data_IF_079821584033
#
_entry.id   IF_079821584033
#
_cell.length_a   1.000
_cell.length_b   1.000
_cell.length_c   1.000
_cell.angle_alpha   90.00
_cell.angle_beta   90.00
_cell.angle_gamma   90.00
#
_symmetry.space_group_name_H-M   'P 1'
#
loop_
_entity.id
_entity.type
_entity.pdbx_description
1 polymer ?
#
# COMPACT_ATOMS: atom_id res chain seq x y z
N UNK A 1 27.16 -33.50 13.53
CA UNK A 1 26.55 -34.34 14.05
C UNK A 1 25.49 -33.97 15.77
N UNK A 2 24.33 -33.51 14.96
CA UNK A 2 23.12 -33.30 15.66
C UNK A 2 21.92 -32.19 15.27
N UNK A 3 21.38 -32.84 14.70
CA UNK A 3 20.46 -32.63 13.98
C UNK A 3 18.80 -31.96 15.16
N UNK A 4 18.27 -31.02 14.80
CA UNK A 4 17.53 -30.36 16.08
C UNK A 4 16.13 -30.04 14.92
N UNK A 5 15.07 -30.18 15.28
CA UNK A 5 14.09 -30.37 14.15
C UNK A 5 13.37 -29.06 14.38
N UNK A 6 13.43 -28.67 12.79
CA UNK A 6 12.73 -27.25 12.13
C UNK A 6 11.47 -27.78 12.34
N UNK A 7 10.02 -27.49 12.96
CA UNK A 7 8.78 -27.38 13.13
C UNK A 7 8.74 -26.10 13.59
N UNK A 8 9.05 -25.13 12.95
CA UNK A 8 8.38 -23.22 13.04
C UNK A 8 7.38 -23.22 11.78
N UNK A 9 6.55 -22.79 12.24
CA UNK A 9 4.91 -22.31 11.23
C UNK A 9 5.74 -20.74 11.54
N UNK A 10 6.23 -20.32 10.14
CA UNK A 10 6.44 -18.48 9.91
C UNK A 10 4.98 -18.03 9.82
N UNK A 11 4.91 -17.06 10.44
CA UNK A 11 3.48 -15.74 10.01
C UNK A 11 4.01 -15.98 8.12
N UNK A 12 2.37 -16.02 7.61
CA UNK A 12 2.64 -16.25 6.03
C UNK A 12 2.81 -14.67 5.58
N UNK A 13 3.92 -14.27 4.86
CA UNK A 13 3.45 -13.29 3.95
C UNK A 13 2.46 -13.38 3.44
N UNK A 14 1.50 -12.24 2.68
CA UNK A 14 0.75 -12.07 1.97
C UNK A 14 1.03 -12.34 0.36
N UNK A 15 1.42 -13.66 -0.01
CA UNK A 15 1.23 -14.21 -1.10
C UNK A 15 0.16 -15.37 -0.42
N UNK A 16 -1.04 -14.88 -1.36
CA UNK A 16 -1.77 -16.29 -1.49
C UNK A 16 -1.25 -17.92 -1.57
N UNK A 17 -1.81 -18.73 -0.84
CA UNK A 17 -1.68 -20.24 -0.61
C UNK A 17 -1.91 -20.48 -2.01
N UNK A 18 -1.37 -20.41 -2.96
CA UNK A 18 -1.81 -21.97 -4.04
C UNK A 18 -2.18 -23.32 -3.07
N UNK A 19 -3.35 -23.86 -3.25
CA UNK A 19 -3.12 -25.07 -2.86
C UNK A 19 -3.19 -25.81 -4.14
N UNK A 20 -2.04 -26.68 -4.37
CA UNK A 20 -1.87 -27.58 -5.72
C UNK A 20 -2.15 -28.59 -5.12
N UNK A 21 -4.03 -28.65 -5.15
CA UNK A 21 -4.39 -30.17 -4.71
C UNK A 21 -4.40 -31.01 -6.39
N UNK A 22 -3.20 -32.04 -5.75
CA UNK A 22 -3.25 -32.99 -6.82
C UNK A 22 -4.43 -34.17 -7.14
N UNK A 23 -4.63 -34.46 -8.07
CA UNK A 23 -5.77 -35.29 -8.24
C UNK A 23 -4.88 -36.55 -8.86
N UNK A 24 -5.10 -37.69 -8.26
CA UNK A 24 -4.78 -38.32 -8.84
C UNK A 24 -6.16 -39.34 -9.40
N UNK A 25 -6.25 -39.33 -11.40
CA UNK A 25 -7.15 -39.76 -11.74
C UNK A 25 -7.21 -41.24 -11.75
N UNK A 26 -7.67 -42.16 -11.03
CA UNK A 26 -8.11 -43.87 -11.34
C UNK A 26 -9.02 -43.82 -12.19
N UNK A 27 -8.27 -44.75 -13.11
CA UNK A 27 -9.50 -44.84 -14.08
C UNK A 27 -9.42 -46.47 -13.97
N UNK A 28 -11.58 -46.47 -14.07
CA UNK A 28 -11.47 -47.79 -13.58
C UNK A 28 -12.76 -47.95 -14.87
N UNK A 29 -11.59 -48.76 -16.19
CA UNK A 29 -13.19 -49.23 -16.95
C UNK A 29 -13.92 -50.68 -16.74
N UNK A 30 -15.31 -50.07 -16.64
CA UNK A 30 -16.13 -50.93 -16.72
C UNK A 30 -16.70 -50.99 -18.00
N UNK A 31 -16.56 -52.47 -18.98
CA UNK A 31 -17.82 -52.19 -19.95
C UNK A 31 -18.84 -52.94 -19.42
N UNK A 32 -19.72 -52.58 -19.72
CA UNK A 32 -21.11 -54.12 -20.27
C UNK A 32 -22.01 -53.08 -21.67
N UNK A 33 -22.26 -54.28 -22.52
CA UNK A 33 -22.99 -53.62 -23.75
C UNK A 33 -24.30 -54.16 -23.43
N UNK A 34 -25.32 -53.02 -24.12
CA UNK A 34 -26.64 -53.29 -24.86
C UNK A 34 -28.10 -53.80 -23.92
N UNK A 35 -29.31 -53.67 -24.29
CA UNK A 35 -29.63 -53.37 -25.68
C UNK A 35 -30.83 -51.78 -25.69
N UNK A 36 -30.91 -51.47 -26.78
CA UNK A 36 -31.69 -50.68 -27.78
C UNK A 36 -33.57 -50.70 -26.65
N UNK A 37 -33.58 -49.14 -26.86
CA UNK A 37 -35.60 -48.93 -26.77
C UNK A 37 -36.01 -48.14 -27.35
N UNK A 38 -36.85 -48.01 -27.72
CA UNK A 38 -37.77 -46.83 -28.54
C UNK A 38 -38.33 -45.98 -27.45
N UNK A 39 -37.97 -44.69 -28.41
CA UNK A 39 -39.06 -43.39 -28.27
C UNK A 39 -39.93 -42.92 -27.39
N UNK A 40 -39.45 -41.52 -26.80
CA UNK A 40 -40.32 -41.07 -25.51
C UNK A 40 -40.11 -39.57 -25.78
N UNK A 41 -41.09 -39.14 -26.47
CA UNK A 41 -41.30 -37.49 -26.98
C UNK A 41 -41.29 -36.48 -25.21
N UNK A 42 -40.70 -36.32 -24.88
CA UNK A 42 -40.52 -34.97 -24.00
C UNK A 42 -40.01 -33.89 -24.21
N UNK A 43 -40.70 -32.52 -24.10
CA UNK A 43 -39.85 -31.53 -24.72
C UNK A 43 -38.90 -30.97 -24.48
N UNK A 44 -38.01 -30.59 -25.37
CA UNK A 44 -36.79 -29.56 -24.74
C UNK A 44 -37.40 -28.50 -24.25
N UNK A 45 -37.26 -28.45 -22.80
CA UNK A 45 -37.15 -27.24 -22.05
C UNK A 45 -36.04 -26.92 -22.40
N UNK A 46 -36.25 -25.61 -23.30
CA UNK A 46 -34.74 -24.66 -22.98
C UNK A 46 -34.61 -24.27 -21.39
N UNK A 47 -34.00 -25.08 -20.84
CA UNK A 47 -33.43 -24.36 -19.87
C UNK A 47 -32.16 -23.37 -20.52
N UNK A 48 -32.55 -22.24 -20.49
CA UNK A 48 -31.50 -21.35 -20.79
C UNK A 48 -30.37 -21.77 -19.58
N UNK A 49 -29.34 -22.05 -19.95
CA UNK A 49 -28.46 -22.24 -19.08
C UNK A 49 -28.00 -20.75 -18.34
N UNK A 50 -28.08 -20.90 -17.21
CA UNK A 50 -28.11 -19.52 -16.21
C UNK A 50 -26.84 -19.50 -16.69
N UNK A 51 -26.83 -18.87 -17.46
CA UNK A 51 -24.93 -18.20 -17.93
C UNK A 51 -24.40 -17.61 -17.12
N UNK A 52 -23.36 -17.73 -16.38
CA UNK A 52 -21.88 -17.20 -15.84
C UNK A 52 -22.39 -15.44 -16.06
N UNK A 53 -21.45 -14.77 -16.35
CA UNK A 53 -21.69 -13.26 -16.92
C UNK A 53 -21.63 -13.48 -18.31
N UNK A 54 -22.46 -12.84 -18.94
CA UNK A 54 -22.94 -12.66 -20.19
C UNK A 54 -21.52 -11.79 -21.05
N UNK A 55 -20.72 -10.94 -20.27
CA UNK A 55 -19.47 -9.95 -20.92
C UNK A 55 -20.24 -8.74 -20.61
N UNK A 56 -21.45 -8.60 -20.54
CA UNK A 56 -22.30 -7.14 -20.65
C UNK A 56 -22.21 -6.93 -19.10
N UNK A 57 -22.38 -4.86 -19.48
CA UNK A 57 -22.58 -4.36 -18.00
C UNK A 57 -23.48 -4.27 -17.17
N UNK A 58 -23.98 -4.98 -15.84
CA UNK A 58 -25.07 -5.05 -15.34
C UNK A 58 -25.16 -3.46 -14.20
N UNK A 59 -26.00 -2.76 -14.65
CA UNK A 59 -26.47 -1.65 -13.82
C UNK A 59 -27.28 -1.59 -12.88
N UNK A 60 -27.29 -1.39 -11.62
CA UNK A 60 -27.70 -1.45 -10.04
C UNK A 60 -28.30 0.10 -9.48
N UNK A 61 -29.48 0.29 -9.95
CA UNK A 61 -30.01 1.34 -9.25
C UNK A 61 -30.58 1.80 -7.61
N UNK A 62 -30.66 0.36 -7.64
CA UNK A 62 -31.29 0.57 -5.87
C UNK A 62 -30.27 0.48 -4.89
N UNK A 63 -30.84 1.10 -3.55
CA UNK A 63 -29.83 1.39 -2.52
C UNK A 63 -29.54 0.09 -1.76
N UNK A 64 -29.66 -1.02 -1.88
CA UNK A 64 -29.31 -2.02 -1.58
C UNK A 64 -29.37 -3.08 -2.66
N UNK A 65 -28.38 -4.34 -2.68
CA UNK A 65 -28.57 -5.38 -3.53
C UNK A 65 -27.69 -6.60 -3.51
N UNK A 66 -27.62 -7.82 -4.02
CA UNK A 66 -26.23 -8.67 -3.95
C UNK A 66 -26.03 -8.43 -5.75
N UNK A 67 -24.81 -9.08 -5.72
CA UNK A 67 -23.82 -9.03 -6.78
C UNK A 67 -22.86 -10.01 -6.78
N UNK A 68 -23.23 -11.24 -7.95
CA UNK A 68 -21.83 -12.23 -8.09
C UNK A 68 -22.01 -12.84 -9.46
N UNK A 69 -20.87 -13.38 -9.89
CA UNK A 69 -20.49 -13.83 -11.46
C UNK A 69 -21.54 -14.62 -11.80
N UNK A 70 -22.01 -15.59 -10.95
CA UNK A 70 -23.21 -16.63 -11.95
C UNK A 70 -24.10 -17.78 -10.49
N UNK A 71 -24.95 -18.28 -11.05
CA UNK A 71 -25.81 -18.97 -10.26
C UNK A 71 -25.14 -19.70 -8.88
N UNK A 72 -25.25 -20.17 -7.65
CA UNK A 72 -24.59 -20.65 -6.78
C UNK A 72 -24.43 -22.66 -7.27
N UNK A 73 -22.84 -22.31 -7.15
CA UNK A 73 -22.66 -23.88 -7.33
C UNK A 73 -22.12 -24.11 -8.55
N UNK A 74 -21.91 -22.73 -9.57
CA UNK A 74 -21.06 -22.63 -10.41
C UNK A 74 -19.92 -22.43 -10.30
N UNK A 75 -18.98 -22.52 -11.31
CA UNK A 75 -17.66 -22.17 -11.23
C UNK A 75 -17.78 -20.62 -12.13
N UNK A 76 -16.62 -19.38 -11.94
CA UNK A 76 -17.26 -18.37 -13.55
C UNK A 76 -16.57 -18.72 -14.49
N UNK A 77 -16.54 -18.07 -15.68
CA UNK A 77 -16.22 -18.56 -16.81
C UNK A 77 -14.59 -17.80 -16.86
N UNK A 78 -14.43 -18.55 -17.99
CA UNK A 78 -12.78 -18.53 -18.36
C UNK A 78 -12.98 -17.25 -19.70
N UNK A 79 -11.59 -16.55 -19.65
CA UNK A 79 -11.60 -15.37 -20.60
C UNK A 79 -12.67 -14.29 -20.13
N UNK A 80 -13.03 -14.37 -19.01
CA UNK A 80 -14.34 -13.10 -18.66
C UNK A 80 -14.19 -11.61 -18.20
N UNK A 81 -15.09 -10.99 -18.56
CA UNK A 81 -14.65 -9.56 -18.44
C UNK A 81 -16.49 -9.01 -17.60
N UNK A 82 -16.40 -9.43 -17.05
CA UNK A 82 -17.47 -8.49 -16.28
C UNK A 82 -17.76 -7.10 -15.12
N UNK A 83 -19.04 -6.69 -15.49
CA UNK A 83 -18.77 -5.75 -14.90
C UNK A 83 -20.24 -5.66 -14.23
N UNK A 84 -20.21 -4.91 -13.44
CA UNK A 84 -21.37 -4.68 -12.00
C UNK A 84 -21.03 -3.61 -11.85
N UNK A 85 -21.77 -2.36 -12.51
CA UNK A 85 -21.99 -0.76 -12.09
C UNK A 85 -23.22 -0.27 -10.89
N UNK A 86 -22.66 0.21 -9.87
CA UNK A 86 -23.86 0.51 -8.98
C UNK A 86 -23.93 1.66 -9.04
N UNK A 87 -24.68 2.51 -9.05
CA UNK A 87 -24.92 3.59 -9.22
C UNK A 87 -25.81 4.50 -8.19
N UNK A 88 -25.48 5.10 -7.12
CA UNK A 88 -26.18 5.93 -6.11
C UNK A 88 -27.07 6.89 -7.15
N UNK A 89 -28.56 7.76 -6.13
CA UNK A 89 -29.29 8.66 -6.50
C UNK A 89 -28.91 10.09 -6.76
N UNK A 90 -27.84 10.28 -5.73
CA UNK A 90 -26.85 11.48 -6.01
C UNK A 90 -25.27 11.36 -5.81
N UNK A 91 -24.45 12.00 -6.34
CA UNK A 91 -22.78 11.86 -6.58
C UNK A 91 -22.35 11.95 -4.84
N UNK A 92 -22.85 12.80 -4.22
CA UNK A 92 -22.61 13.17 -2.68
C UNK A 92 -22.69 11.86 -1.84
N UNK A 93 -23.68 10.68 -2.69
CA UNK A 93 -23.68 9.71 -1.83
C UNK A 93 -22.63 8.43 -1.54
N UNK A 94 -22.66 7.48 -0.81
CA UNK A 94 -21.45 6.50 -0.61
C UNK A 94 -22.12 5.33 -0.81
N UNK A 95 -21.17 4.48 -1.77
CA UNK A 95 -21.61 2.87 -2.78
C UNK A 95 -20.35 1.95 -1.12
N UNK A 96 -21.19 1.34 -0.59
CA UNK A 96 -20.25 0.05 0.61
C UNK A 96 -20.49 -1.15 -0.55
N UNK A 97 -19.46 -2.00 -0.33
CA UNK A 97 -19.01 -3.17 -1.21
C UNK A 97 -18.56 -3.80 0.22
N UNK A 98 -19.62 -5.14 0.86
CA UNK A 98 -18.96 -6.11 1.66
C UNK A 98 -19.22 -7.45 0.63
N UNK A 99 -17.88 -8.39 0.72
CA UNK A 99 -18.00 -9.61 -0.26
C UNK A 99 -18.36 -10.50 0.83
N UNK A 100 -19.25 -11.49 0.14
CA UNK A 100 -19.16 -12.61 1.28
C UNK A 100 -18.70 -13.94 1.19
N UNK A 101 -18.04 -13.89 -0.32
CA UNK A 101 -17.34 -15.01 -0.20
C UNK A 101 -16.46 -14.68 -1.76
N UNK A 102 -15.43 -15.11 -1.72
CA UNK A 102 -14.34 -14.45 -3.21
C UNK A 102 -13.54 -16.20 -2.96
N UNK A 103 -13.38 -16.72 -4.26
CA UNK A 103 -12.43 -17.26 -4.70
C UNK A 103 -12.05 -17.38 -6.11
N UNK A 104 -10.80 -16.83 -6.85
CA UNK A 104 -10.44 -16.78 -8.13
C UNK A 104 -9.10 -17.42 -8.30
N UNK A 105 -8.66 -17.58 -9.44
CA UNK A 105 -7.21 -17.99 -9.69
C UNK A 105 -6.17 -16.78 -8.99
N UNK A 106 -5.43 -17.27 -8.41
CA UNK A 106 -4.50 -16.59 -7.53
C UNK A 106 -3.48 -15.97 -8.30
N UNK A 107 -3.52 -14.38 -8.48
CA UNK A 107 -2.46 -13.68 -9.27
C UNK A 107 -2.85 -13.93 -10.83
N UNK A 108 -4.07 -14.25 -11.19
CA UNK A 108 -3.95 -14.89 -12.46
C UNK A 108 -5.42 -13.96 -13.09
N UNK A 109 -6.80 -14.29 -11.63
CA UNK A 109 -7.89 -13.67 -12.05
C UNK A 109 -8.41 -12.83 -10.87
N UNK A 110 -8.84 -11.59 -11.09
CA UNK A 110 -8.47 -10.19 -10.42
C UNK A 110 -10.48 -9.80 -10.44
N UNK A 111 -10.59 -9.18 -9.19
CA UNK A 111 -11.74 -8.71 -9.13
C UNK A 111 -11.18 -6.72 -8.77
N UNK A 112 -11.30 -5.73 -9.28
CA UNK A 112 -11.08 -4.91 -9.27
C UNK A 112 -12.79 -3.70 -9.21
N UNK A 113 -12.26 -2.62 -8.27
CA UNK A 113 -13.29 -2.15 -7.90
C UNK A 113 -12.84 -0.76 -8.28
N UNK A 114 -13.57 0.39 -8.79
CA UNK A 114 -13.44 1.86 -9.08
C UNK A 114 -14.55 2.52 -8.39
N UNK A 115 -13.82 3.38 -7.67
CA UNK A 115 -14.62 4.82 -7.20
C UNK A 115 -15.25 5.68 -8.42
N UNK A 116 -15.83 5.20 -9.35
CA UNK A 116 -16.80 5.56 -10.31
C UNK A 116 -17.08 4.53 -11.42
N UNK A 117 -17.55 5.47 -12.51
CA UNK A 117 -18.38 4.13 -13.73
C UNK A 117 -17.68 3.51 -14.69
N UNK A 118 -16.28 3.97 -14.66
CA UNK A 118 -15.21 3.26 -15.20
C UNK A 118 -13.62 3.21 -14.79
N UNK A 119 -12.91 2.62 -15.84
CA UNK A 119 -11.61 1.27 -15.28
C UNK A 119 -10.72 3.02 -15.46
N UNK A 120 -11.12 4.34 -15.72
CA UNK A 120 -10.40 5.14 -15.51
C UNK A 120 -10.68 6.32 -14.07
N UNK A 121 -11.69 5.93 -13.67
CA UNK A 121 -11.60 6.08 -12.39
C UNK A 121 -10.73 5.68 -11.18
N UNK A 122 -10.69 5.81 -9.76
CA UNK A 122 -9.76 5.48 -8.83
C UNK A 122 -9.93 4.06 -8.53
N UNK A 123 -8.96 3.80 -8.36
CA UNK A 123 -9.20 1.90 -8.07
C UNK A 123 -9.21 2.12 -6.66
N UNK A 124 -9.59 1.52 -6.33
CA UNK A 124 -10.17 1.09 -4.41
C UNK A 124 -9.49 -0.03 -3.85
N UNK A 125 -9.85 -1.00 -5.08
CA UNK A 125 -9.23 -2.56 -4.83
C UNK A 125 -9.07 -3.11 -6.04
N UNK A 126 -8.27 -4.26 -5.67
CA UNK A 126 -7.14 -5.25 -6.81
C UNK A 126 -7.42 -6.62 -6.02
N UNK A 127 -8.46 -7.65 -6.15
CA UNK A 127 -8.13 -8.89 -5.48
C UNK A 127 -8.61 -10.43 -6.05
N UNK A 128 -7.60 -11.05 -5.49
CA UNK A 128 -7.20 -12.23 -6.10
C UNK A 128 -7.20 -13.46 -4.77
N UNK A 129 -7.38 -14.78 -5.27
CA UNK A 129 -7.57 -15.90 -4.57
C UNK A 129 -8.60 -16.30 -3.49
N UNK A 130 -8.57 -16.44 -2.18
CA UNK A 130 -9.52 -17.20 -1.70
C UNK A 130 -9.42 -16.41 0.02
N UNK A 131 -8.74 -15.38 0.02
CA UNK A 131 -8.92 -14.33 1.36
C UNK A 131 -10.03 -13.40 0.42
N UNK A 132 -10.82 -13.62 2.03
CA UNK A 132 -12.16 -12.78 1.96
C UNK A 132 -11.56 -11.36 2.53
N UNK A 133 -12.28 -10.65 1.03
CA UNK A 133 -11.53 -9.22 1.29
C UNK A 133 -11.73 -8.02 1.98
N UNK A 134 -11.34 -7.28 2.32
CA UNK A 134 -12.10 -5.92 3.44
C UNK A 134 -13.24 -5.18 2.40
N UNK A 135 -13.82 -4.63 3.83
CA UNK A 135 -14.73 -3.99 3.28
C UNK A 135 -14.26 -2.88 2.09
N UNK A 136 -15.36 -2.23 0.85
CA UNK A 136 -14.44 -0.93 0.14
C UNK A 136 -15.94 -0.10 0.03
N UNK A 137 -15.57 1.09 0.27
CA UNK A 137 -16.16 2.30 0.06
C UNK A 137 -16.17 3.50 -1.17
N UNK A 138 -17.35 3.41 -1.84
CA UNK A 138 -16.85 4.24 -3.11
C UNK A 138 -17.37 6.14 -2.75
N UNK A 139 -17.07 6.88 -2.93
CA UNK A 139 -17.21 8.16 -2.53
C UNK A 139 -18.08 9.25 -4.06
N UNK A 140 -17.75 8.58 -4.79
CA UNK A 140 -18.50 9.49 -5.93
C UNK A 140 -19.94 9.22 -6.38
N UNK A 141 -20.40 8.30 -5.96
CA UNK A 141 -21.73 8.05 -6.58
C UNK A 141 -22.20 6.56 -7.25
N UNK A 142 -20.96 6.35 -7.42
CA UNK A 142 -20.55 5.09 -8.30
C UNK A 142 -19.50 4.44 -8.37
N UNK A 143 -19.73 2.92 -8.54
CA UNK A 143 -18.67 2.00 -8.21
C UNK A 143 -19.00 0.89 -9.22
N UNK A 144 -18.16 0.61 -9.72
CA UNK A 144 -17.55 -0.15 -11.08
C UNK A 144 -16.83 -0.95 -10.15
N UNK A 145 -17.38 -2.43 -10.45
CA UNK A 145 -16.70 -3.51 -10.07
C UNK A 145 -16.84 -4.67 -11.35
N UNK A 146 -15.15 -4.95 -11.85
CA UNK A 146 -14.80 -5.41 -12.53
C UNK A 146 -14.44 -6.86 -12.38
N UNK A 147 -14.82 -8.16 -12.91
CA UNK A 147 -13.98 -9.17 -12.52
C UNK A 147 -13.51 -9.47 -13.88
N UNK A 148 -11.82 -9.83 -14.21
CA UNK A 148 -11.34 -10.57 -15.32
C UNK A 148 -10.64 -12.11 -14.95
N UNK A 149 -10.93 -12.72 -15.59
CA UNK A 149 -10.06 -13.88 -16.13
C UNK A 149 -9.73 -14.92 -16.96
N UNK A 150 -8.46 -14.86 -17.19
CA UNK A 150 -7.81 -15.61 -18.21
C UNK A 150 -8.53 -16.84 -18.63
N UNK A 151 -7.65 -17.51 -19.52
CA UNK A 151 -8.22 -18.43 -20.41
C UNK A 151 -7.54 -20.02 -19.74
N UNK A 152 -7.49 -19.86 -18.17
CA UNK A 152 -7.36 -21.03 -17.81
C UNK A 152 -8.31 -21.17 -16.11
N UNK A 153 -7.86 -21.50 -14.98
CA UNK A 153 -8.45 -22.70 -14.24
C UNK A 153 -9.37 -21.73 -13.30
N UNK A 154 -10.57 -22.20 -13.58
CA UNK A 154 -12.06 -21.23 -12.76
C UNK A 154 -12.18 -21.65 -11.52
N UNK A 155 -12.65 -20.66 -10.75
CA UNK A 155 -13.08 -21.22 -9.22
C UNK A 155 -14.70 -20.86 -8.42
N UNK A 156 -14.91 -20.31 -7.60
CA UNK A 156 -16.17 -20.81 -6.92
C UNK A 156 -16.47 -18.97 -7.31
N UNK A 157 -16.09 -18.22 -7.90
CA UNK A 157 -16.04 -16.75 -8.06
C UNK A 157 -16.61 -15.99 -7.35
N UNK A 158 -17.46 -14.75 -6.90
CA UNK A 158 -17.52 -14.23 -5.75
C UNK A 158 -18.85 -13.61 -5.39
N UNK A 159 -19.40 -13.43 -3.80
CA UNK A 159 -20.80 -12.82 -3.85
C UNK A 159 -20.12 -11.52 -3.20
N UNK A 160 -20.79 -10.92 -3.28
CA UNK A 160 -20.58 -9.62 -2.05
C UNK A 160 -21.76 -8.59 -2.21
N UNK A 161 -22.33 -7.90 -1.59
CA UNK A 161 -23.52 -7.50 -1.37
C UNK A 161 -23.09 -6.00 -1.08
N UNK A 162 -23.90 -4.76 -1.62
CA UNK A 162 -23.99 -3.31 -1.77
C UNK A 162 -24.48 -2.64 -0.75
N UNK A 163 -24.55 -1.69 -0.51
CA UNK A 163 -25.35 -0.63 0.10
C UNK A 163 -24.97 0.85 -0.08
N UNK A 164 -26.18 1.21 -0.23
CA UNK A 164 -26.04 2.89 -0.85
C UNK A 164 -26.52 3.86 0.47
N UNK A 165 -25.69 4.96 1.15
CA UNK A 165 -25.56 5.50 1.99
C UNK A 165 -25.26 6.71 2.13
N UNK A 166 -25.94 8.05 2.86
CA UNK A 166 -25.99 9.57 2.58
C UNK A 166 -24.19 9.56 3.44
N UNK A 167 -23.57 8.66 4.12
CA UNK A 167 -22.50 8.67 4.91
C UNK A 167 -21.56 7.41 4.32
N UNK A 168 -20.32 7.18 4.82
CA UNK A 168 -19.06 6.57 4.38
C UNK A 168 -20.03 5.48 5.70
N UNK A 169 -20.14 3.87 5.17
CA UNK A 169 -20.40 3.17 6.45
C UNK A 169 -21.78 3.20 7.40
N UNK A 170 -22.53 4.41 6.80
CA UNK A 170 -23.41 4.98 8.05
C UNK A 170 -23.00 5.11 9.51
N UNK A 171 -21.54 5.65 9.67
CA UNK A 171 -20.71 5.93 10.40
C UNK A 171 -20.83 4.80 11.56
N UNK A 172 -21.07 3.60 11.14
CA UNK A 172 -20.88 2.28 11.78
C UNK A 172 -21.62 2.34 13.32
N UNK A 173 -22.68 3.19 13.43
CA UNK A 173 -23.40 3.42 14.23
C UNK A 173 -22.68 4.04 15.66
N UNK A 174 -21.50 4.68 15.49
CA UNK A 174 -20.69 5.34 16.27
C UNK A 174 -20.54 6.76 16.10
N UNK A 175 -21.47 7.02 15.32
CA UNK A 175 -21.61 8.93 14.98
C UNK A 175 -22.58 9.15 14.28
N UNK A 176 -22.93 10.37 13.65
CA UNK A 176 -24.06 11.18 13.89
C UNK A 176 -23.87 11.46 11.97
N UNK A 177 -24.32 10.94 10.97
CA UNK A 177 -24.53 11.73 9.10
C UNK A 177 -24.82 12.91 9.50
N UNK A 178 -23.75 14.10 8.81
CA UNK A 178 -23.97 15.47 9.25
C UNK A 178 -23.15 15.83 7.92
N UNK A 179 -24.29 16.12 6.42
CA UNK A 179 -24.00 16.92 5.56
C UNK A 179 -23.05 16.15 4.48
N UNK A 180 -23.03 14.34 4.71
CA UNK A 180 -22.43 13.61 4.33
C UNK A 180 -21.16 13.13 4.32
N UNK A 181 -20.82 13.22 6.03
CA UNK A 181 -19.83 13.53 6.54
C UNK A 181 -19.97 12.48 7.66
N UNK A 182 -19.09 11.47 8.47
CA UNK A 182 -19.52 11.66 9.70
C UNK A 182 -19.27 11.99 11.01
N UNK A 183 -19.84 12.40 12.10
CA UNK A 183 -19.13 12.98 12.84
C UNK A 183 -19.24 12.31 14.28
N UNK A 184 -18.07 11.16 14.86
CA UNK A 184 -18.02 10.56 15.62
C UNK A 184 -17.89 10.71 17.38
N UNK A 185 -18.64 9.69 17.76
CA UNK A 185 -19.08 9.92 19.11
C UNK A 185 -17.66 9.92 20.14
N UNK A 186 -17.66 10.49 21.01
CA UNK A 186 -16.47 10.58 21.51
C UNK A 186 -14.96 9.45 21.83
N UNK A 187 -15.45 8.65 21.92
CA UNK A 187 -14.03 7.36 21.50
C UNK A 187 -13.94 6.86 20.64
N UNK A 188 -14.75 7.44 19.27
CA UNK A 188 -14.64 7.22 18.13
C UNK A 188 -13.93 7.99 16.84
N UNK A 189 -12.90 7.18 15.77
CA UNK A 189 -12.41 8.11 14.80
C UNK A 189 -12.50 7.27 13.88
N UNK A 190 -12.29 8.07 12.90
CA UNK A 190 -12.71 7.26 11.00
C UNK A 190 -12.92 8.13 10.63
N UNK A 191 -13.24 8.05 9.23
CA UNK A 191 -13.97 8.84 8.58
C UNK A 191 -15.31 8.51 8.29
N UNK A 192 -15.19 7.03 9.32
CA UNK A 192 -16.89 6.11 9.34
C UNK A 192 -16.79 5.81 11.07
N UNK A 193 -16.33 6.28 11.48
CA UNK A 193 -16.08 6.34 12.82
C UNK A 193 -16.00 4.90 13.61
N UNK A 194 -15.00 3.96 12.76
CA UNK A 194 -14.99 2.40 12.85
C UNK A 194 -14.10 2.23 13.72
N UNK A 195 -13.13 3.38 13.87
CA UNK A 195 -11.66 3.26 15.31
C UNK A 195 -11.67 3.52 16.45
N UNK A 196 -11.36 2.62 17.03
CA UNK A 196 -11.38 3.34 18.59
C UNK A 196 -10.18 4.44 18.85
N UNK A 197 -10.49 5.53 19.25
CA UNK A 197 -9.88 6.91 19.48
C UNK A 197 -8.89 5.80 20.37
N UNK A 198 -9.16 5.44 21.52
CA UNK A 198 -8.38 5.18 22.31
C UNK A 198 -8.52 3.63 23.19
N UNK A 199 -7.56 2.81 22.42
CA UNK A 199 -7.60 1.19 22.18
C UNK A 199 -7.57 0.68 23.44
N UNK A 200 -7.61 -0.27 23.89
CA UNK A 200 -7.72 -0.63 25.55
C UNK A 200 -7.90 -0.10 26.63
N UNK A 201 -8.33 1.27 26.17
CA UNK A 201 -7.94 2.16 26.85
C UNK A 201 -6.94 2.81 27.48
N UNK A 202 -5.93 2.71 26.44
CA UNK A 202 -4.64 3.02 26.78
C UNK A 202 -4.11 1.74 27.96
N UNK A 203 -4.45 0.85 28.38
CA UNK A 203 -4.08 0.42 29.63
C UNK A 203 -4.54 1.17 30.77
N UNK A 204 -4.94 2.14 30.97
CA UNK A 204 -5.09 3.10 31.90
C UNK A 204 -5.11 2.47 33.23
N UNK A 205 -5.92 1.85 33.64
CA UNK A 205 -5.98 0.68 34.86
C UNK A 205 -5.01 -0.30 35.07
N UNK A 206 -3.86 -0.69 34.39
CA UNK A 206 -2.33 -1.00 34.26
C UNK A 206 -1.87 0.08 34.97
N UNK A 207 -2.04 1.26 34.82
CA UNK A 207 -1.21 2.70 34.96
C UNK A 207 -0.23 2.66 33.32
N UNK A 208 -0.43 1.84 32.27
CA UNK A 208 0.35 1.96 31.14
C UNK A 208 0.05 2.99 30.62
N UNK A 209 -0.94 3.90 30.07
CA UNK A 209 -1.34 5.04 29.90
C UNK A 209 -2.60 5.72 30.12
N UNK A 210 -2.68 6.72 29.31
CA UNK A 210 -4.37 7.80 29.68
C UNK A 210 -4.56 8.24 28.10
N UNK A 211 -5.75 8.22 27.64
CA UNK A 211 -6.54 8.46 26.74
C UNK A 211 -6.36 10.21 27.01
N UNK A 212 -5.72 10.73 25.83
CA UNK A 212 -6.10 12.63 25.54
C UNK A 212 -5.77 12.96 24.17
N UNK A 213 -7.26 13.87 23.77
CA UNK A 213 -7.54 14.40 22.88
C UNK A 213 -7.51 13.11 21.56
N UNK A 214 -8.39 11.48 21.99
CA UNK A 214 -8.62 10.61 20.61
C UNK A 214 -6.91 10.30 20.91
N UNK A 215 -5.79 10.35 21.46
CA UNK A 215 -4.72 9.88 21.14
C UNK A 215 -4.25 8.79 22.31
N UNK A 216 -3.38 7.52 22.95
CA UNK A 216 -3.05 7.43 23.94
C UNK A 216 -1.60 7.53 24.27
N UNK A 217 -1.63 8.18 25.41
CA UNK A 217 -0.57 9.22 26.08
C UNK A 217 0.29 7.97 26.86
N UNK A 218 1.18 7.43 26.40
CA UNK A 218 1.66 6.24 27.33
C UNK A 218 3.02 7.10 28.48
N UNK A 219 2.55 5.78 29.40
CA UNK A 219 3.34 5.70 30.68
C UNK A 219 5.30 5.71 29.90
N UNK A 220 6.12 6.31 30.55
CA UNK A 220 7.59 6.05 30.30
C UNK A 220 7.91 4.59 29.43
N UNK A 221 7.36 3.48 30.44
CA UNK A 221 8.13 2.58 30.18
C UNK A 221 7.31 1.85 29.03
N UNK A 222 6.27 2.05 28.56
CA UNK A 222 5.26 1.81 27.30
C UNK A 222 4.96 2.62 25.99
N UNK A 223 4.94 1.95 24.99
CA UNK A 223 4.54 2.28 23.86
C UNK A 223 3.73 1.40 23.13
N UNK A 224 3.17 2.16 21.44
CA UNK A 224 2.52 1.65 21.18
C UNK A 224 1.16 2.09 21.16
N UNK A 225 0.05 1.74 19.88
CA UNK A 225 -1.62 2.68 20.06
C UNK A 225 -2.26 2.57 21.34
N UNK A 226 -2.07 1.51 22.03
CA UNK A 226 -2.89 1.05 23.21
C UNK A 226 -2.07 1.07 24.59
N UNK A 227 -0.60 1.32 24.44
CA UNK A 227 0.36 1.58 25.29
C UNK A 227 0.60 -0.27 25.98
N UNK A 228 0.59 -1.46 24.78
CA UNK A 228 0.54 -2.60 25.09
C UNK A 228 1.90 -3.40 25.07
N UNK A 229 2.83 -2.51 24.60
CA UNK A 229 4.55 -2.04 24.44
C UNK A 229 5.45 -1.89 25.71
N UNK A 230 5.58 -3.27 26.66
CA UNK A 230 6.83 -2.45 27.81
C UNK A 230 7.98 -2.39 26.64
N UNK A 231 8.99 -1.56 26.89
CA UNK A 231 9.63 -1.47 26.25
C UNK A 231 11.27 -2.29 26.91
N UNK A 232 11.16 -1.92 27.89
CA UNK A 232 12.32 -3.23 28.18
C UNK A 232 11.92 -4.27 28.77
N UNK A 233 10.51 -4.82 28.52
CA UNK A 233 9.84 -6.34 28.82
C UNK A 233 9.29 -6.73 28.01
N UNK A 234 9.64 -6.57 26.99
CA UNK A 234 8.63 -7.19 25.64
C UNK A 234 8.62 -8.58 26.14
N UNK A 235 7.49 -8.72 25.78
CA UNK A 235 6.74 -10.26 25.42
C UNK A 235 7.33 -11.22 24.58
N UNK A 236 7.75 -12.30 24.23
CA UNK A 236 8.18 -12.44 23.10
C UNK A 236 7.04 -12.80 22.20
N UNK A 237 7.04 -12.85 20.97
CA UNK A 237 6.22 -13.35 19.99
C UNK A 237 4.87 -13.35 20.06
N UNK A 238 4.44 -12.05 20.52
CA UNK A 238 3.36 -10.91 21.05
C UNK A 238 3.49 -9.92 19.12
N UNK A 239 2.62 -9.57 19.16
CA UNK A 239 1.91 -8.68 18.42
C UNK A 239 1.74 -7.43 18.79
N UNK A 240 2.23 -5.96 18.97
CA UNK A 240 1.77 -5.52 19.02
C UNK A 240 1.42 -3.98 17.76
N UNK A 241 0.30 -3.09 18.27
CA UNK A 241 0.32 -2.01 17.26
C UNK A 241 0.66 -0.47 17.43
N UNK A 242 1.96 -0.50 16.74
CA UNK A 242 2.91 0.52 17.09
C UNK A 242 1.88 2.10 16.51
N UNK A 243 1.56 1.69 15.68
CA UNK A 243 0.54 2.94 14.84
C UNK A 243 -0.88 2.58 14.24
N UNK A 244 -2.03 3.79 13.91
CA UNK A 244 -2.71 3.50 13.38
C UNK A 244 -2.53 3.36 11.98
N UNK A 245 -3.24 3.33 10.79
CA UNK A 245 -3.52 3.15 9.84
C UNK A 245 -4.39 5.06 9.45
N UNK A 246 -4.93 6.00 9.93
CA UNK A 246 -5.83 7.26 9.59
C UNK A 246 -4.41 7.86 9.88
N UNK A 247 -3.96 8.29 11.03
CA UNK A 247 -2.75 9.24 11.23
C UNK A 247 -1.24 8.62 11.12
N UNK A 248 -0.81 7.62 10.43
CA UNK A 248 0.12 7.27 10.26
C UNK A 248 0.62 6.95 8.82
N UNK A 249 1.12 5.43 8.66
CA UNK A 249 1.55 5.65 6.85
C UNK A 249 0.76 5.25 6.20
N UNK A 250 0.64 6.47 5.13
CA UNK A 250 -0.17 6.22 3.55
C UNK A 250 -0.23 4.75 3.30
N UNK A 251 -1.34 3.86 3.04
CA UNK A 251 -1.32 2.37 2.78
C UNK A 251 -1.04 2.27 1.21
N UNK A 252 0.38 1.59 1.09
CA UNK A 252 1.51 1.83 0.19
C UNK A 252 1.93 -0.46 -0.08
N UNK A 253 2.30 -0.62 -1.21
CA UNK A 253 2.78 -1.59 -1.28
C UNK A 253 3.97 -1.77 -2.15
N UNK A 254 4.93 -2.56 -1.95
CA UNK A 254 6.39 -2.46 -2.77
C UNK A 254 6.98 -1.05 -2.19
N UNK A 255 7.00 -0.73 -1.10
CA UNK A 255 8.43 0.47 -0.58
C UNK A 255 9.15 -0.26 -0.10
N UNK A 256 10.08 0.23 0.68
CA UNK A 256 11.49 -0.11 1.17
C UNK A 256 11.72 0.90 2.72
N UNK A 257 11.72 0.05 3.64
CA UNK A 257 12.06 0.20 5.19
C UNK A 257 13.17 0.42 5.24
N UNK A 258 13.73 1.30 6.61
CA UNK A 258 15.50 1.08 6.70
C UNK A 258 15.42 1.16 8.22
N UNK A 259 15.83 0.85 9.51
CA UNK A 259 15.76 1.12 10.73
C UNK A 259 17.37 1.25 10.78
N UNK A 260 17.18 2.68 11.33
CA UNK A 260 18.56 3.76 11.45
C UNK A 260 18.81 3.68 13.30
N UNK A 261 19.72 2.93 13.66
CA UNK A 261 20.08 2.76 14.96
C UNK A 261 20.10 4.19 15.75
N UNK A 262 21.06 4.77 15.30
CA UNK A 262 21.35 6.44 15.62
C UNK A 262 20.34 6.72 16.42
N UNK A 263 18.85 7.18 15.43
CA UNK A 263 17.99 8.33 15.97
C UNK A 263 17.08 7.06 15.98
N UNK A 264 16.95 6.39 16.67
CA UNK A 264 15.83 5.82 16.52
C UNK A 264 14.97 5.35 16.31
N UNK A 265 14.50 5.11 14.69
CA UNK A 265 13.47 5.76 13.30
C UNK A 265 13.60 4.82 12.57
N UNK A 266 12.41 4.54 12.24
CA UNK A 266 11.78 3.65 10.48
C UNK A 266 11.81 4.73 9.41
N UNK A 267 13.01 4.36 8.85
CA UNK A 267 12.65 5.46 7.46
C UNK A 267 11.96 4.70 6.30
N UNK A 268 10.89 5.17 6.12
CA UNK A 268 9.86 4.33 4.86
C UNK A 268 10.20 5.12 3.50
N UNK A 269 10.38 4.81 2.28
CA UNK A 269 10.13 5.40 1.12
C UNK A 269 9.59 4.72 0.03
N UNK A 270 8.92 5.45 -1.00
CA UNK A 270 8.33 5.16 -2.09
C UNK A 270 7.13 3.82 -2.06
N UNK A 271 7.23 3.19 -2.90
CA UNK A 271 6.22 2.04 -2.99
C UNK A 271 4.81 2.75 -3.87
N UNK A 272 3.95 2.42 -3.83
CA UNK A 272 3.26 2.41 -4.94
C UNK A 272 1.33 1.80 -3.84
N UNK A 273 0.38 3.52 -3.84
CA UNK A 273 -1.07 3.12 -3.96
C UNK A 273 -1.43 2.48 -5.01
N UNK A 274 -2.98 2.37 -5.05
CA UNK A 274 -4.03 1.69 -5.88
C UNK A 274 -3.37 2.89 -7.30
N UNK A 275 -3.65 3.76 -6.87
CA UNK A 275 -3.66 5.18 -8.32
C UNK A 275 -2.38 5.53 -8.44
N UNK A 276 -1.74 5.93 -7.96
CA UNK A 276 0.02 6.23 -7.70
C UNK A 276 0.87 5.78 -7.06
N UNK A 277 2.31 5.67 -7.91
CA UNK A 277 3.62 5.45 -7.57
C UNK A 277 4.40 6.81 -6.40
N UNK A 278 4.64 6.13 -5.15
CA UNK A 278 4.87 7.64 -4.16
C UNK A 278 6.85 7.72 -3.88
N UNK A 279 6.79 9.21 -4.02
CA UNK A 279 8.29 9.47 -3.89
C UNK A 279 8.20 9.92 -2.02
N UNK A 280 7.45 10.08 -1.34
CA UNK A 280 7.60 10.48 -0.23
C UNK A 280 8.42 9.94 0.86
N UNK A 281 9.28 10.06 1.58
CA UNK A 281 9.45 10.06 2.83
C UNK A 281 9.46 10.11 4.40
N UNK A 282 9.13 9.39 4.51
CA UNK A 282 8.12 8.66 5.83
C UNK A 282 8.95 8.15 7.15
N UNK A 283 8.79 8.87 8.18
CA UNK A 283 9.66 8.75 8.96
C UNK A 283 9.04 7.83 10.58
N UNK A 284 8.79 6.98 10.89
CA UNK A 284 8.09 6.53 12.22
C UNK A 284 9.21 6.79 13.45
N UNK A 285 8.75 7.63 14.45
CA UNK A 285 10.08 7.69 15.50
C UNK A 285 9.78 6.83 16.90
N UNK A 286 10.49 5.87 16.90
CA UNK A 286 9.90 5.09 18.30
C UNK A 286 10.15 5.37 19.64
N UNK A 287 10.60 6.93 19.69
CA UNK A 287 10.77 7.62 21.09
C UNK A 287 9.28 8.07 21.69
N UNK A 288 8.80 8.48 20.08
CA UNK A 288 7.53 9.18 20.08
C UNK A 288 6.70 8.45 19.84
N UNK A 289 6.76 7.43 19.13
CA UNK A 289 5.46 6.77 18.87
C UNK A 289 4.41 7.29 17.91
N UNK A 290 5.41 8.35 17.19
CA UNK A 290 4.82 8.59 16.05
C UNK A 290 4.91 8.80 14.46
N UNK A 291 4.80 8.43 13.29
CA UNK A 291 4.89 9.43 11.87
C UNK A 291 4.86 10.80 11.77
N UNK A 292 6.37 11.12 11.12
CA UNK A 292 6.32 12.47 10.38
C UNK A 292 7.09 12.11 9.16
N UNK A 293 7.13 13.33 8.39
CA UNK A 293 7.57 13.64 7.61
C UNK A 293 8.92 13.49 7.75
N UNK A 294 9.60 13.98 6.44
CA UNK A 294 11.46 14.49 6.10
C UNK A 294 11.77 15.69 7.19
N UNK A 295 10.71 16.40 7.33
CA UNK A 295 10.96 17.82 7.93
C UNK A 295 10.54 18.09 9.71
N UNK A 296 10.10 16.31 10.05
CA UNK A 296 9.50 16.45 11.14
C UNK A 296 8.30 16.79 11.61
N UNK A 297 7.48 16.94 10.94
CA UNK A 297 5.99 17.25 10.86
C UNK A 297 5.02 16.17 11.01
N UNK A 298 4.12 15.80 11.94
CA UNK A 298 3.49 14.72 12.15
C UNK A 298 2.79 14.61 11.01
N UNK A 299 2.25 13.46 10.73
CA UNK A 299 1.37 13.09 9.31
C UNK A 299 -0.08 13.05 10.28
N UNK A 300 -0.18 12.91 11.15
CA UNK A 300 -1.89 13.27 12.06
C UNK A 300 -1.97 14.97 11.78
N UNK A 301 -1.22 15.67 11.32
CA UNK A 301 -1.74 16.93 11.45
C UNK A 301 -1.57 17.57 10.09
N UNK A 302 -1.17 16.82 9.12
CA UNK A 302 -1.09 17.24 7.97
C UNK A 302 -2.81 16.87 7.34
N UNK A 303 -3.17 15.82 7.62
CA UNK A 303 -4.90 15.82 7.06
C UNK A 303 -5.72 16.76 7.58
N UNK A 304 -5.34 17.44 8.90
CA UNK A 304 -6.29 18.45 9.04
C UNK A 304 -5.91 19.63 8.94
N UNK A 305 -4.92 19.73 8.01
CA UNK A 305 -4.94 20.95 7.10
C UNK A 305 -5.36 20.54 5.72
N UNK A 306 -5.08 19.58 4.63
CA UNK A 306 -5.85 19.76 3.92
C UNK A 306 -7.40 20.05 4.23
N UNK A 307 -7.98 18.81 5.51
CA UNK A 307 -9.42 19.67 5.12
C UNK A 307 -9.61 20.77 5.64
N UNK A 308 -8.87 21.56 6.00
CA UNK A 308 -9.40 22.82 6.00
C UNK A 308 -8.90 24.12 4.60
N UNK A 309 -8.43 23.41 3.48
CA UNK A 309 -8.55 23.61 2.25
C UNK A 309 -9.17 23.61 1.65
N UNK A 310 -9.98 22.14 1.59
CA UNK A 310 -11.38 21.33 0.90
C UNK A 310 -12.63 22.08 1.05
N UNK A 311 -12.84 22.75 2.73
CA UNK A 311 -14.11 23.57 2.47
C UNK A 311 -13.97 25.12 2.35
N UNK A 312 -14.20 24.96 1.56
CA UNK A 312 -14.23 26.44 0.75
C UNK A 312 -15.62 27.19 1.29
N UNK A 313 -15.31 27.60 2.68
CA UNK A 313 -16.26 28.40 3.47
C UNK A 313 -15.51 28.76 4.74
N UNK A 314 -14.43 28.84 4.61
CA UNK A 314 -13.59 29.22 5.73
C UNK A 314 -13.03 31.52 5.89
N UNK A 315 -14.48 31.55 6.18
CA UNK A 315 -14.56 33.04 6.39
C UNK A 315 -12.99 34.24 6.19
N UNK A 316 -12.84 34.86 5.25
CA UNK A 316 -11.76 35.96 5.79
C UNK A 316 -12.77 36.72 6.87
N UNK A 317 -11.64 36.45 7.75
CA UNK A 317 -11.68 37.75 8.97
C UNK A 317 -10.53 37.55 9.53
N UNK A 318 -9.42 38.51 9.55
CA UNK A 318 -8.60 38.87 10.95
C UNK A 318 -7.22 38.30 10.79
N UNK A 319 -6.14 38.68 10.36
CA UNK A 319 -5.32 39.94 11.11
C UNK A 319 -4.57 39.85 9.66
N UNK A 320 -5.25 41.28 8.81
CA UNK A 320 -3.90 42.15 8.01
C UNK A 320 -3.20 42.80 9.19
N UNK A 321 -2.11 42.76 9.83
CA UNK A 321 -1.11 43.68 10.30
C UNK A 321 -0.03 43.57 8.93
N UNK A 322 -0.13 45.26 8.25
CA UNK A 322 0.78 45.29 7.44
C UNK A 322 2.24 45.97 8.14
N UNK A 323 3.05 45.33 7.53
CA UNK A 323 4.45 45.30 8.00
C UNK A 323 5.36 46.79 7.59
N UNK A 324 5.45 47.86 8.57
CA UNK A 324 5.98 48.89 8.78
C UNK A 324 7.34 48.82 7.56
N UNK A 325 7.79 49.77 6.71
CA UNK A 325 9.18 49.37 6.42
C UNK A 325 10.41 49.83 7.58
N UNK A 326 10.79 48.60 7.94
CA UNK A 326 12.28 49.03 8.70
C UNK A 326 12.62 47.67 9.41
N UNK A 327 13.04 46.86 8.24
CA UNK A 327 14.62 46.00 8.78
C UNK A 327 14.37 44.84 7.31
N UNK A 328 15.55 45.71 6.76
CA UNK A 328 16.21 44.77 5.71
C UNK A 328 17.39 44.18 6.64
N UNK A 329 17.13 42.74 7.04
CA UNK A 329 18.08 41.71 7.99
C UNK A 329 17.45 40.28 7.61
N UNK A 330 18.29 40.07 7.04
CA UNK A 330 17.96 38.46 6.42
C UNK A 330 18.41 37.98 7.91
N UNK A 331 17.35 37.73 8.29
CA UNK A 331 17.03 36.66 9.82
C UNK A 331 16.07 35.52 9.62
N UNK A 332 16.38 34.35 8.63
CA UNK A 332 15.73 32.99 8.89
C UNK A 332 15.91 32.47 9.74
N UNK A 333 15.66 32.54 10.95
CA UNK A 333 15.67 31.70 12.56
C UNK A 333 15.32 30.24 11.94
N UNK A 334 16.00 29.07 12.02
CA UNK A 334 15.82 27.83 11.50
C UNK A 334 15.40 26.63 13.02
N UNK A 335 13.75 27.62 13.26
CA UNK A 335 12.78 26.62 13.57
C UNK A 335 11.70 26.53 12.81
N UNK A 336 11.26 25.27 12.94
CA UNK A 336 10.17 24.83 12.10
C UNK A 336 8.59 26.25 12.63
N UNK A 337 8.74 27.14 11.68
CA UNK A 337 7.92 28.00 11.62
C UNK A 337 6.93 27.68 10.36
N UNK A 338 5.54 28.21 10.60
CA UNK A 338 4.69 28.32 9.84
C UNK A 338 4.56 28.60 8.27
N UNK A 339 5.42 29.49 8.17
CA UNK A 339 5.54 30.51 6.68
C UNK A 339 6.77 29.35 6.73
N UNK A 340 7.65 29.16 7.03
CA UNK A 340 8.73 27.20 6.07
C UNK A 340 7.74 26.44 5.54
N UNK A 341 7.39 25.96 6.47
CA UNK A 341 6.26 24.63 6.07
C UNK A 341 5.72 25.44 4.95
N UNK A 342 4.47 26.57 4.67
CA UNK A 342 3.43 27.45 3.32
C UNK A 342 5.12 27.26 2.19
N UNK A 343 6.24 27.83 2.51
CA UNK A 343 7.33 27.74 1.44
C UNK A 343 7.45 26.55 0.82
N UNK A 344 7.53 25.53 1.74
CA UNK A 344 8.41 24.26 1.23
C UNK A 344 7.08 23.02 0.85
N UNK A 345 5.68 23.16 1.16
CA UNK A 345 4.40 22.69 0.46
C UNK A 345 4.29 22.82 -0.47
N UNK A 346 4.80 24.19 -0.93
CA UNK A 346 4.63 24.83 -2.40
C UNK A 346 5.61 24.08 -3.41
N UNK A 347 7.03 23.63 -2.57
CA UNK A 347 8.20 23.25 -3.45
C UNK A 347 7.67 21.72 -4.13
N UNK A 348 6.94 21.00 -3.03
CA UNK A 348 6.51 19.60 -3.22
C UNK A 348 5.86 19.23 -4.64
N UNK A 349 5.01 20.40 -4.74
CA UNK A 349 3.81 20.98 -5.61
C UNK A 349 4.17 21.02 -6.70
N UNK A 350 4.27 20.06 -7.78
CA UNK A 350 5.30 20.60 -8.97
C UNK A 350 5.12 21.42 -10.04
N UNK A 351 3.73 21.90 -9.74
CA UNK A 351 2.64 22.73 -10.72
C UNK A 351 3.11 24.64 -10.05
N UNK A 352 3.69 24.68 -8.67
CA UNK A 352 3.74 26.07 -8.25
C UNK A 352 4.40 26.84 -9.20
N UNK A 353 4.75 27.92 -9.09
CA UNK A 353 5.87 28.96 -9.73
C UNK A 353 7.16 28.78 -9.14
N UNK A 354 7.41 28.42 -8.30
CA UNK A 354 8.75 27.72 -6.87
C UNK A 354 8.72 26.36 -7.52
N UNK A 355 8.18 25.61 -8.09
CA UNK A 355 8.83 24.37 -8.32
C UNK A 355 10.05 23.97 -9.16
N UNK A 356 10.41 25.37 -9.82
CA UNK A 356 11.30 25.20 -11.09
C UNK A 356 12.31 25.93 -9.86
N UNK A 357 12.36 26.18 -8.96
CA UNK A 357 13.39 26.88 -8.20
C UNK A 357 14.43 25.62 -7.26
N UNK A 358 13.85 24.51 -6.82
CA UNK A 358 14.05 23.45 -6.10
C UNK A 358 13.82 21.91 -7.66
N UNK A 359 14.98 22.30 -8.33
CA UNK A 359 14.47 21.46 -9.48
C UNK A 359 14.76 19.85 -9.54
N UNK A 360 14.20 19.12 -10.57
CA UNK A 360 14.27 17.67 -11.20
C UNK A 360 16.18 18.08 -10.91
N UNK A 361 16.50 16.77 -9.92
CA UNK A 361 17.88 15.90 -9.27
C UNK A 361 17.82 16.47 -7.94
N UNK A 362 17.26 17.36 -7.00
CA UNK A 362 17.53 17.27 -5.89
C UNK A 362 17.27 15.95 -4.83
N UNK A 363 16.60 14.98 -5.32
CA UNK A 363 15.79 13.88 -4.81
C UNK A 363 15.71 12.67 -5.77
N UNK A 364 15.45 11.53 -5.24
CA UNK A 364 14.94 10.03 -6.02
C UNK A 364 13.44 10.48 -6.57
N UNK A 365 13.25 10.12 -7.30
CA UNK A 365 12.18 9.77 -7.75
C UNK A 365 11.13 9.25 -7.41
N UNK A 366 9.80 9.24 -7.36
CA UNK A 366 8.80 8.58 -6.95
C UNK A 366 8.99 7.03 -7.57
N UNK A 367 9.39 6.15 -6.71
CA UNK A 367 9.78 4.25 -6.92
C UNK A 367 9.23 3.41 -6.03
N UNK A 368 8.90 2.05 -6.69
CA UNK A 368 8.40 0.45 -5.78
C UNK A 368 9.19 -0.35 -6.79
N UNK A 369 8.96 -0.90 -5.85
CA UNK A 369 10.12 -2.33 -5.83
C UNK A 369 11.43 -1.72 -5.81
N UNK A 370 12.05 -1.06 -5.57
CA UNK A 370 13.48 -0.79 -5.05
C UNK A 370 13.97 -1.05 -4.20
N UNK A 371 15.32 -1.05 -4.05
CA UNK A 371 15.97 -2.10 -2.69
C UNK A 371 16.97 -1.37 -1.54
N UNK A 372 16.90 -0.87 -0.69
CA UNK A 372 17.22 0.03 0.68
C UNK A 372 18.16 -0.90 1.69
N UNK A 373 19.31 0.05 2.06
CA UNK A 373 20.33 -0.53 2.92
C UNK A 373 20.83 0.05 4.00
N UNK A 374 20.68 0.47 5.33
CA UNK A 374 21.11 1.09 6.16
C UNK A 374 22.86 1.08 6.14
N UNK A 375 23.57 2.07 6.28
CA UNK A 375 24.88 2.58 5.73
C UNK A 375 25.39 4.20 7.54
N UNK A 376 26.57 3.77 7.41
CA UNK A 376 27.10 4.36 8.66
C UNK A 376 25.95 6.12 9.13
N UNK A 377 26.03 6.91 8.05
CA UNK A 377 25.72 8.16 8.00
C UNK A 377 24.08 7.90 7.44
N UNK A 378 23.47 7.26 7.51
CA UNK A 378 22.28 6.92 6.82
C UNK A 378 21.64 5.94 5.98
N UNK A 379 21.00 5.88 4.99
CA UNK A 379 20.80 4.68 4.09
C UNK A 379 20.76 5.37 2.89
N UNK A 380 21.05 4.51 1.82
CA UNK A 380 21.16 3.90 0.74
C UNK A 380 19.79 3.55 0.09
N UNK A 381 19.16 4.33 -1.26
CA UNK A 381 18.43 2.83 -2.55
C UNK A 381 18.83 2.95 -3.01
N UNK A 382 18.44 2.07 -4.27
CA UNK A 382 19.18 1.32 -5.29
C UNK A 382 17.71 0.89 -6.07
N UNK A 383 17.80 1.60 -7.61
CA UNK A 383 17.17 0.84 -8.90
C UNK A 383 15.18 1.07 -8.56
N UNK A 384 14.72 0.53 -8.82
CA UNK A 384 13.15 0.27 -8.61
C UNK A 384 12.16 0.56 -9.68
N UNK A 385 10.79 0.51 -9.73
CA UNK A 385 10.41 0.92 -11.22
C UNK A 385 9.72 2.31 -10.66
N UNK A 386 9.36 3.20 -11.88
CA UNK A 386 8.93 4.81 -11.84
C UNK A 386 7.40 4.53 -12.27
N UNK A 387 7.22 5.73 -11.87
CA UNK A 387 5.58 6.23 -12.40
C UNK A 387 5.33 5.96 -13.98
N UNK A 388 6.69 6.11 -14.77
CA UNK A 388 6.08 5.45 -15.90
C UNK A 388 6.40 4.26 -16.69
N UNK A 389 6.91 3.48 -15.57
CA UNK A 389 6.92 2.62 -15.95
C UNK A 389 8.40 1.68 -16.60
N UNK A 390 9.58 3.05 -16.47
CA UNK A 390 11.04 2.57 -16.52
C UNK A 390 11.12 2.14 -15.45
N UNK A 391 12.31 1.40 -15.60
CA UNK A 391 13.44 1.10 -14.37
C UNK A 391 14.68 1.81 -14.72
N UNK A 392 14.72 2.23 -12.69
CA UNK A 392 16.12 2.77 -12.57
C UNK A 392 17.41 1.96 -11.86
N UNK A 393 18.47 2.90 -12.52
CA UNK A 393 19.74 2.33 -12.14
C UNK A 393 20.81 2.78 -11.05
N UNK A 394 19.96 4.35 -10.54
CA UNK A 394 20.49 5.61 -9.58
C UNK A 394 20.50 4.67 -8.58
N UNK A 395 21.63 5.28 -7.75
CA UNK A 395 21.99 5.20 -6.41
C UNK A 395 21.97 6.17 -5.83
N UNK A 396 21.10 6.16 -4.61
CA UNK A 396 20.92 7.45 -3.73
C UNK A 396 21.46 6.94 -2.33
N UNK A 397 22.38 7.91 -1.95
CA UNK A 397 22.44 8.17 -0.71
C UNK A 397 21.69 8.78 -0.20
N UNK A 398 21.11 8.94 1.36
CA UNK A 398 20.25 9.78 2.29
C UNK A 398 21.04 10.03 3.79
N UNK A 399 21.95 10.63 3.46
CA UNK A 399 22.23 11.27 4.84
C UNK A 399 21.68 11.82 6.05
N UNK A 400 21.46 11.37 7.10
CA UNK A 400 20.54 11.64 8.16
C UNK A 400 21.37 12.63 9.13
N UNK A 401 20.57 13.73 9.27
CA UNK A 401 21.84 14.83 10.08
C UNK A 401 20.33 15.34 11.37
N UNK A 402 20.81 16.22 12.41
CA UNK A 402 20.04 16.36 13.67
C UNK A 402 18.88 17.40 12.93
N UNK A 403 19.51 18.19 11.85
CA UNK A 403 18.31 19.44 11.43
C UNK A 403 17.30 18.83 10.17
N UNK A 404 17.34 17.19 10.18
CA UNK A 404 16.87 16.61 8.57
C UNK A 404 17.67 15.53 8.52
N UNK A 405 17.78 15.35 7.00
CA UNK A 405 18.25 13.92 6.03
C UNK A 405 18.82 15.20 4.45
N UNK A 406 19.82 14.54 4.02
CA UNK A 406 19.93 15.29 2.51
C UNK A 406 19.95 14.24 2.08
N UNK A 407 19.50 14.19 0.74
CA UNK A 407 19.97 13.14 -0.43
C UNK A 407 20.70 13.58 -1.74
N UNK A 408 21.74 12.67 -1.84
CA UNK A 408 22.77 12.66 -2.78
C UNK A 408 23.02 11.29 -3.99
N UNK A 409 22.76 11.95 -5.17
CA UNK A 409 23.13 10.72 -6.20
C UNK A 409 24.27 10.52 -5.75
N UNK A 410 24.37 9.08 -6.05
CA UNK A 410 26.31 8.36 -6.10
C UNK A 410 26.21 6.97 -6.76
N UNK A 411 28.05 7.19 -7.14
CA UNK A 411 28.44 6.80 -8.49
C UNK A 411 28.66 7.24 -9.96
N UNK A 412 28.36 8.23 -9.76
CA UNK A 412 28.13 8.89 -11.44
C UNK A 412 29.02 8.65 -11.73
N UNK A 413 30.56 8.45 -11.48
CA UNK A 413 31.72 8.54 -12.45
C UNK A 413 32.19 6.94 -12.34
N UNK A 414 31.27 5.94 -11.86
CA UNK A 414 31.59 4.77 -12.24
C UNK A 414 31.42 4.02 -13.46
N UNK A 415 32.57 3.56 -14.08
CA UNK A 415 32.96 3.02 -15.62
C UNK A 415 32.16 2.11 -15.58
N UNK A 416 31.77 1.45 -14.69
CA UNK A 416 30.54 0.19 -14.90
C UNK A 416 28.91 0.61 -14.15
N UNK A 417 28.05 0.27 -14.55
CA UNK A 417 26.98 0.64 -13.71
C UNK A 417 25.62 -0.81 -14.51
N UNK A 418 25.14 -1.36 -12.65
CA UNK A 418 24.32 -2.21 -13.31
C UNK A 418 23.25 -2.26 -13.78
N UNK A 419 22.65 -3.24 -15.00
CA UNK A 419 21.77 -2.74 -15.24
C UNK A 419 19.94 -2.15 -14.37
N UNK A 420 19.71 -1.28 -15.00
CA UNK A 420 18.29 -0.89 -14.50
C UNK A 420 17.60 -2.53 -13.99
N UNK A 421 16.84 -2.38 -12.43
CA UNK A 421 16.47 -3.42 -11.50
C UNK A 421 15.42 -3.25 -10.91
N UNK A 422 14.15 -4.07 -10.46
CA UNK A 422 12.97 -4.08 -9.53
C UNK A 422 13.02 -5.32 -8.62
N UNK A 423 12.23 -5.19 -7.75
CA UNK A 423 12.02 -6.59 -7.28
C UNK A 423 13.31 -7.23 -6.53
N UNK A 424 14.84 -6.29 -6.59
CA UNK A 424 16.01 -6.87 -6.24
C UNK A 424 16.33 -6.63 -4.82
N UNK A 425 17.18 -7.50 -4.39
CA UNK A 425 17.71 -6.68 -2.70
C UNK A 425 18.92 -6.21 -2.68
N UNK A 426 19.21 -5.31 -1.76
CA UNK A 426 20.54 -4.71 -1.71
C UNK A 426 20.72 -4.97 -0.26
N UNK A 427 22.27 -5.10 0.25
CA UNK A 427 22.55 -5.61 1.45
C UNK A 427 24.45 -5.13 1.38
N UNK A 428 24.15 -4.43 2.96
CA UNK A 428 25.81 -4.09 3.16
C UNK A 428 26.06 -5.54 4.13
N UNK A 429 27.41 -5.57 3.67
CA UNK A 429 28.01 -6.80 4.27
C UNK A 429 29.58 -6.13 3.98
N UNK A 430 30.39 -6.18 5.18
CA UNK A 430 31.58 -5.46 5.57
C UNK A 430 31.63 -4.02 4.78
N UNK A 431 32.67 -3.87 3.84
CA UNK A 431 32.21 -2.28 3.44
C UNK A 431 31.83 -2.36 2.14
N UNK A 432 31.18 -3.28 1.82
CA UNK A 432 30.69 -3.57 0.72
C UNK A 432 28.86 -3.55 0.66
N UNK A 433 28.17 -3.05 -0.49
CA UNK A 433 26.84 -3.42 -0.26
C UNK A 433 27.00 -4.06 -1.90
N UNK A 434 25.82 -5.40 -2.01
CA UNK A 434 26.10 -6.23 -2.45
C UNK A 434 24.28 -5.53 -3.13
N UNK A 435 24.56 -5.55 -4.98
CA UNK A 435 23.04 -5.78 -5.15
C UNK A 435 22.94 -6.95 -5.98
N UNK A 436 21.57 -8.14 -5.84
CA UNK A 436 21.05 -9.64 -6.12
C UNK A 436 19.81 -9.50 -6.32
N UNK A 437 19.78 -10.04 -7.79
CA UNK A 437 18.30 -10.93 -7.77
C UNK A 437 17.43 -9.91 -8.34
N UNK A 438 16.04 -9.83 -9.17
CA UNK A 438 15.29 -8.93 -9.13
C UNK A 438 14.90 -9.27 -10.97
N UNK A 439 13.86 -8.17 -11.31
CA UNK A 439 13.84 -8.17 -12.81
C UNK A 439 14.53 -7.22 -13.41
N UNK A 440 14.50 -7.28 -15.00
CA UNK A 440 15.30 -6.66 -15.87
C UNK A 440 13.74 -5.29 -16.63
N UNK A 441 13.89 -4.84 -17.62
CA UNK A 441 13.61 -4.28 -18.22
C UNK A 441 12.61 -5.40 -19.40
N UNK A 442 13.21 -6.39 -19.68
CA UNK A 442 12.40 -7.46 -20.44
C UNK A 442 11.46 -8.09 -20.06
N UNK A 443 11.70 -7.87 -18.59
CA UNK A 443 10.61 -8.74 -17.93
C UNK A 443 11.32 -10.31 -17.43
N UNK A 444 13.37 -10.56 -17.59
CA UNK A 444 14.13 -11.15 -16.98
C UNK A 444 13.95 -11.45 -15.85
N UNK A 445 14.48 -11.88 -15.22
CA UNK A 445 15.13 -12.27 -13.54
C UNK A 445 16.47 -12.66 -14.03
N UNK A 446 16.92 -11.09 -12.84
CA UNK A 446 18.59 -11.52 -13.04
C UNK A 446 19.08 -12.19 -12.12
N UNK A 447 19.99 -12.96 -12.29
CA UNK A 447 21.16 -14.01 -11.61
C UNK A 447 22.53 -13.37 -11.12
N UNK A 448 22.65 -11.82 -11.70
CA UNK A 448 23.93 -11.80 -11.22
C UNK A 448 24.00 -10.52 -9.94
N UNK A 449 25.23 -10.91 -9.25
CA UNK A 449 25.78 -10.14 -8.21
C UNK A 449 26.54 -9.27 -8.51
N UNK A 450 26.29 -8.16 -8.32
CA UNK A 450 26.96 -6.37 -8.31
C UNK A 450 27.38 -5.97 -7.21
N UNK A 451 28.41 -5.43 -7.01
CA UNK A 451 29.03 -4.53 -5.34
C UNK A 451 29.59 -3.58 -5.64
N UNK A 452 29.53 -2.41 -4.82
CA UNK A 452 30.10 -1.19 -4.51
C UNK A 452 30.22 -0.72 -3.23
N UNK A 453 31.39 -0.22 -3.16
CA UNK A 453 32.20 0.44 -1.92
C UNK A 453 31.67 1.94 -1.32
N UNK A 454 30.85 2.12 -0.84
CA UNK A 454 30.85 4.14 -0.74
C UNK A 454 32.05 4.53 0.02
N UNK A 455 32.51 5.53 -1.03
CA UNK A 455 33.41 6.39 -0.34
C UNK A 455 33.13 7.73 0.00
N UNK A 456 33.65 8.40 0.86
CA UNK A 456 33.69 10.09 0.99
C UNK A 456 33.62 11.14 -0.21
N UNK A 457 34.67 10.57 -0.68
CA UNK A 457 34.65 11.17 -2.19
C UNK A 457 33.53 10.53 -3.28
N UNK A 458 32.54 10.92 -3.75
CA UNK A 458 31.71 10.34 -4.83
C UNK A 458 31.82 9.47 -5.86
N UNK A 459 32.99 10.42 -6.39
CA UNK A 459 33.54 10.14 -7.48
C UNK A 459 34.41 8.98 -7.63
N UNK A 460 34.92 8.60 -6.27
CA UNK A 460 35.75 7.48 -6.43
C UNK A 460 35.23 6.27 -6.21
N UNK A 461 33.61 6.08 -6.53
CA UNK A 461 32.82 5.02 -6.06
C UNK A 461 32.77 4.04 -7.64
N UNK A 462 32.51 2.96 -7.58
CA UNK A 462 33.01 2.14 -8.84
C UNK A 462 31.73 0.91 -8.38
N UNK A 463 30.90 0.50 -9.19
CA UNK A 463 30.23 -0.66 -9.17
C UNK A 463 31.43 -1.90 -10.23
N UNK A 464 31.33 -2.94 -9.14
CA UNK A 464 31.96 -4.08 -10.04
C UNK A 464 30.77 -5.02 -10.24
N UNK A 465 30.94 -5.78 -10.92
CA UNK A 465 29.92 -6.92 -10.96
C UNK A 465 31.13 -8.63 -10.26
N UNK A 466 30.46 -8.80 -9.52
CA UNK A 466 30.87 -9.97 -8.70
C UNK A 466 30.56 -11.52 -9.21
N UNK A 467 31.48 -12.37 -9.34
CA UNK A 467 31.39 -13.25 -10.36
C UNK A 467 31.58 -14.86 -9.32
N UNK A 468 30.44 -15.08 -8.58
CA UNK A 468 30.65 -16.47 -7.07
C UNK A 468 31.46 -17.44 -7.91
N UNK A 469 32.50 -17.75 -7.25
CA UNK A 469 33.39 -18.98 -7.48
C UNK A 469 32.39 -20.53 -6.62
N UNK A 470 31.29 -20.93 -7.57
CA UNK A 470 30.80 -22.24 -6.91
C UNK A 470 28.93 -22.05 -8.05
N UNK A 471 28.82 -21.63 -8.82
CA UNK A 471 28.14 -22.09 -9.85
C UNK A 471 28.48 -22.23 -10.96
N UNK A 472 27.34 -23.61 -11.64
CA UNK A 472 27.13 -23.86 -13.18
C UNK A 472 27.42 -22.40 -13.71
N UNK A 473 28.16 -22.04 -14.73
CA UNK A 473 28.29 -21.12 -15.95
C UNK A 473 27.90 -22.13 -17.26
N UNK A 474 26.89 -22.29 -17.42
CA UNK A 474 26.53 -22.57 -18.91
C UNK A 474 27.61 -21.70 -20.00
N UNK A 475 28.15 -22.04 -20.28
CA UNK A 475 29.00 -20.97 -21.49
C UNK A 475 28.71 -21.57 -22.33
N UNK A 476 27.62 -20.70 -23.27
CA UNK A 476 27.30 -21.33 -24.72
C UNK A 476 28.54 -20.34 -25.55
N UNK A 477 29.58 -21.14 -25.64
CA UNK A 477 30.66 -21.29 -26.85
C UNK A 477 29.93 -21.26 -28.45
#
# INVERSE_FOLDING_TARGET
>A
MRQLPLHKQWPRHLQCKAVANGMLISLILLGVLLPYGTEGHTAQKNLHQQQSCDKTRRVFNESYGEISDGPSGYNYTQDSHCEWLIKAQNDSQYITLNFRSMGTECSFDYIFIYDGDSFRSPLLGSFSGKTEPQRVVASSGSMLVLLYSDTNYVLEGFKAEFAVSNCPNNCTDHGKCVDHSCVCNANWVGDDCSQDACPDGCGQSEGRGSCVGAQCVCSSNYSGQSCSLHKTHPVANEWHWLSNSKNGLTPRATHTAVYFAPTDSLYVFGGYNLNKVLGSLSIYRFKTSRWENEWGVSLASEEMQSIATMNGSARKGTLFREPSEDTLGMGIGREPNFFNNFIFSLADNKTGPFGAVYGNNSRPTGRYGHAACAVSDGFVIFGGKLAGGRLSADLWLYNITENGGTWSERALSSAFQPPPLTRHTLTAAGNYMYAFGGALENGEFSSRLFRIQLSENASSEQWEEVFPRGGKRWIFD
#
